data_IF_390459677727
#
_entry.id   IF_390459677727
#
_cell.length_a   1.000
_cell.length_b   1.000
_cell.length_c   1.000
_cell.angle_alpha   90.00
_cell.angle_beta   90.00
_cell.angle_gamma   90.00
#
_symmetry.space_group_name_H-M   'P 1'
#
loop_
_entity.id
_entity.type
_entity.pdbx_description
1 polymer ?
#
# COMPACT_ATOMS: atom_id res chain seq x y z
N UNK A 1 15.33 -4.66 -43.00
CA UNK A 1 14.26 -3.61 -43.39
C UNK A 1 12.59 -3.60 -42.64
N UNK A 2 13.03 -3.24 -41.16
CA UNK A 2 12.07 -3.04 -40.36
C UNK A 2 11.02 -2.18 -40.89
N UNK A 3 9.80 -2.20 -41.46
CA UNK A 3 8.59 -1.32 -41.71
C UNK A 3 8.16 -0.86 -40.43
N UNK A 4 8.22 0.74 -39.94
CA UNK A 4 7.90 1.00 -39.33
C UNK A 4 6.01 1.21 -39.12
N UNK A 5 5.32 0.51 -38.36
CA UNK A 5 3.98 0.19 -38.42
C UNK A 5 3.70 1.67 -37.42
N UNK A 6 3.06 2.32 -38.54
CA UNK A 6 2.79 4.09 -38.30
C UNK A 6 1.81 4.23 -37.27
N UNK A 7 1.40 4.35 -36.14
CA UNK A 7 0.78 5.02 -35.20
C UNK A 7 -0.10 6.08 -35.72
N UNK A 8 -1.09 5.44 -35.76
CA UNK A 8 -2.48 6.40 -36.11
C UNK A 8 -3.52 5.45 -36.24
N UNK A 9 -4.32 4.62 -35.19
CA UNK A 9 -5.11 3.78 -35.25
C UNK A 9 -6.02 3.84 -33.84
N UNK A 10 -6.17 4.72 -33.06
CA UNK A 10 -7.67 5.17 -32.28
C UNK A 10 -7.97 3.61 -32.70
N UNK A 11 -7.91 2.17 -32.01
CA UNK A 11 -8.56 1.13 -32.36
C UNK A 11 -10.11 1.64 -31.54
N UNK A 12 -10.90 1.94 -32.00
CA UNK A 12 -12.24 1.92 -31.80
C UNK A 12 -13.23 0.69 -31.14
N UNK A 13 -13.15 0.68 -29.94
CA UNK A 13 -13.65 -0.45 -29.48
C UNK A 13 -14.43 -0.33 -27.54
N UNK A 14 -15.31 -0.77 -27.44
CA UNK A 14 -16.56 -0.58 -26.63
C UNK A 14 -15.99 -1.99 -25.24
N UNK A 15 -15.28 -1.57 -23.97
CA UNK A 15 -15.25 -2.16 -22.96
C UNK A 15 -16.51 -3.53 -22.59
N UNK A 16 -16.40 -4.94 -22.66
CA UNK A 16 -17.28 -5.96 -22.38
C UNK A 16 -17.46 -5.87 -21.01
N UNK A 17 -19.25 -6.07 -20.49
CA UNK A 17 -19.20 -6.50 -19.38
C UNK A 17 -19.40 -7.35 -19.03
N UNK A 18 -18.63 -7.74 -17.97
CA UNK A 18 -18.51 -9.10 -17.54
C UNK A 18 -19.68 -9.61 -16.15
N UNK A 19 -19.98 -8.54 -15.27
CA UNK A 19 -21.28 -9.15 -14.50
C UNK A 19 -21.13 -7.95 -13.55
N UNK A 20 -22.77 -7.49 -13.14
CA UNK A 20 -23.36 -6.71 -12.49
C UNK A 20 -23.02 -6.73 -11.06
N UNK A 21 -22.31 -5.83 -10.43
CA UNK A 21 -21.50 -6.21 -8.93
C UNK A 21 -22.70 -5.97 -8.03
N UNK A 22 -23.71 -5.34 -8.05
CA UNK A 22 -24.33 -4.36 -6.89
C UNK A 22 -24.80 -5.50 -6.16
N UNK A 23 -24.90 -6.33 -6.24
CA UNK A 23 -25.45 -7.69 -5.49
C UNK A 23 -24.48 -8.83 -5.07
N UNK A 24 -23.31 -8.38 -5.82
CA UNK A 24 -22.72 -9.44 -5.60
C UNK A 24 -21.98 -9.74 -4.20
N UNK A 25 -21.84 -11.34 -3.26
CA UNK A 25 -21.06 -10.88 -2.46
C UNK A 25 -19.32 -11.24 -2.53
N UNK A 26 -18.90 -10.19 -1.16
CA UNK A 26 -17.56 -10.40 -1.61
C UNK A 26 -17.08 -11.65 -2.26
N UNK A 27 -16.98 -12.32 -1.46
CA UNK A 27 -16.36 -13.54 -1.58
C UNK A 27 -16.42 -14.41 -3.47
N UNK A 28 -18.17 -14.18 -4.23
CA UNK A 28 -18.15 -13.93 -5.89
C UNK A 28 -17.67 -13.12 -6.33
N UNK A 29 -17.39 -11.43 -5.74
CA UNK A 29 -16.75 -10.66 -6.60
C UNK A 29 -15.16 -10.76 -6.53
N UNK A 30 -14.41 -11.51 -5.83
CA UNK A 30 -12.95 -12.19 -5.43
C UNK A 30 -12.68 -13.13 -6.71
N UNK A 31 -13.69 -14.07 -6.74
CA UNK A 31 -14.02 -15.28 -7.83
C UNK A 31 -13.29 -14.52 -9.43
N UNK A 32 -14.52 -13.53 -9.45
CA UNK A 32 -14.51 -12.79 -10.89
C UNK A 32 -12.99 -12.23 -10.87
N UNK A 33 -12.53 -11.61 -9.80
CA UNK A 33 -11.33 -10.64 -10.11
C UNK A 33 -10.33 -12.10 -10.12
N UNK A 34 -9.97 -13.40 -10.03
CA UNK A 34 -9.25 -14.30 -10.29
C UNK A 34 -9.10 -14.40 -11.49
N UNK A 35 -10.18 -14.15 -12.35
CA UNK A 35 -10.44 -14.59 -13.48
C UNK A 35 -9.69 -13.92 -15.05
N UNK A 36 -8.92 -12.16 -14.18
CA UNK A 36 -8.06 -11.91 -14.99
C UNK A 36 -7.21 -10.47 -14.35
N UNK A 37 -6.58 -9.62 -14.47
CA UNK A 37 -6.11 -8.36 -14.09
C UNK A 37 -6.43 -7.46 -13.69
N UNK A 38 -6.39 -6.69 -12.20
CA UNK A 38 -7.89 -5.93 -12.11
C UNK A 38 -6.35 -4.52 -12.02
N UNK A 39 -7.15 -3.26 -12.24
CA UNK A 39 -6.15 -2.09 -12.12
C UNK A 39 -4.85 -2.01 -10.46
N UNK A 40 -5.63 -2.32 -9.55
CA UNK A 40 -4.72 -2.57 -8.17
C UNK A 40 -3.72 -3.79 -8.35
N UNK A 41 -4.07 -4.40 -9.17
CA UNK A 41 -2.90 -5.89 -9.60
C UNK A 41 -2.01 -5.07 -10.65
N UNK A 42 -1.55 -4.20 -10.80
CA UNK A 42 -0.66 -3.68 -12.19
C UNK A 42 0.40 -3.34 -11.47
N UNK A 43 0.26 -2.44 -10.24
CA UNK A 43 1.44 -2.17 -9.61
C UNK A 43 2.55 -3.46 -8.59
N UNK A 44 1.64 -4.54 -8.91
CA UNK A 44 2.75 -5.63 -8.25
C UNK A 44 3.03 -6.42 -9.74
N UNK A 45 2.68 -6.45 -10.98
CA UNK A 45 3.65 -6.79 -11.90
C UNK A 45 4.39 -5.89 -12.32
N UNK A 46 4.15 -4.61 -12.19
CA UNK A 46 5.48 -3.97 -12.42
C UNK A 46 6.66 -3.30 -11.08
N UNK A 47 6.47 -3.99 -10.14
CA UNK A 47 7.66 -4.30 -9.07
C UNK A 47 7.66 -2.80 -8.09
N UNK A 48 6.60 -2.30 -8.07
CA UNK A 48 6.61 -0.90 -7.07
C UNK A 48 5.06 -0.94 -6.09
N UNK A 49 3.94 -2.19 -6.30
CA UNK A 49 3.11 -2.06 -5.38
C UNK A 49 3.90 -1.88 -4.06
N UNK A 50 3.35 -1.17 -3.03
CA UNK A 50 3.75 -1.37 -1.62
C UNK A 50 2.90 -1.87 -1.15
N UNK A 51 1.29 -3.64 -1.14
CA UNK A 51 1.07 -4.11 -0.91
C UNK A 51 1.26 -5.50 -1.08
N UNK A 52 1.90 -5.55 -2.44
CA UNK A 52 2.33 -7.32 -2.50
C UNK A 52 3.16 -7.14 -4.04
N UNK A 53 3.79 -8.52 -3.77
CA UNK A 53 4.32 -8.71 -5.17
C UNK A 53 4.00 -9.34 -5.84
N UNK A 54 4.32 -9.31 -7.28
CA UNK A 54 4.26 -10.28 -8.44
C UNK A 54 3.73 -11.69 -7.94
N UNK A 55 4.46 -12.53 -6.97
CA UNK A 55 4.12 -13.42 -6.87
C UNK A 55 3.20 -13.98 -5.87
N UNK A 56 2.38 -12.84 -4.85
CA UNK A 56 1.57 -12.68 -4.44
C UNK A 56 0.25 -12.71 -5.16
N UNK A 57 0.42 -12.13 -6.79
CA UNK A 57 -0.27 -12.04 -7.31
C UNK A 57 -0.74 -13.44 -8.04
N UNK A 58 0.71 -13.82 -8.51
CA UNK A 58 0.52 -15.32 -9.27
C UNK A 58 -0.15 -16.07 -8.48
N UNK A 59 0.01 -16.21 -7.11
CA UNK A 59 -0.56 -17.30 -6.30
C UNK A 59 -1.87 -16.98 -6.40
N UNK A 60 -2.50 -15.62 -5.89
CA UNK A 60 -3.73 -14.99 -5.88
C UNK A 60 -4.44 -15.68 -7.39
N UNK A 61 -4.24 -15.44 -8.39
CA UNK A 61 -4.63 -15.89 -9.80
C UNK A 61 -4.83 -17.52 -9.80
N UNK A 62 -3.82 -18.48 -9.48
CA UNK A 62 -3.79 -19.36 -9.42
C UNK A 62 -4.46 -20.61 -8.23
N UNK A 63 -4.85 -19.93 -7.42
CA UNK A 63 -5.57 -20.31 -6.39
C UNK A 63 -4.64 -21.01 -5.47
N UNK A 64 -3.17 -20.83 -5.40
CA UNK A 64 -2.19 -21.30 -4.31
C UNK A 64 -2.52 -20.46 -3.34
N UNK A 65 -2.67 -21.02 -2.26
CA UNK A 65 -2.83 -20.38 -0.82
C UNK A 65 -1.59 -20.47 0.08
N UNK A 66 -1.25 -19.62 0.78
CA UNK A 66 -0.27 -19.61 1.91
C UNK A 66 -0.32 -20.78 2.60
N UNK A 67 0.91 -21.39 2.93
CA UNK A 67 0.93 -22.12 4.17
C UNK A 67 0.73 -21.42 5.38
N UNK A 68 1.28 -20.62 6.24
CA UNK A 68 1.59 -19.62 7.16
C UNK A 68 -0.10 -18.57 6.72
N UNK A 69 -0.98 -19.03 7.33
CA UNK A 69 -1.79 -18.22 7.56
C UNK A 69 -1.69 -16.74 8.77
N UNK A 70 -1.76 -15.59 8.38
CA UNK A 70 -1.35 -14.69 9.15
C UNK A 70 -2.96 -14.85 10.06
N UNK A 71 -3.46 -14.94 11.07
CA UNK A 71 -4.67 -14.29 12.04
C UNK A 71 -5.18 -12.91 11.27
N UNK A 72 -6.25 -13.02 10.97
CA UNK A 72 -7.20 -11.81 10.79
C UNK A 72 -6.96 -10.67 9.56
N UNK A 73 -7.06 -10.53 8.40
CA UNK A 73 -6.04 -9.14 7.90
C UNK A 73 -6.26 -7.74 8.78
N UNK A 74 -4.77 -7.78 9.17
CA UNK A 74 -4.37 -6.81 9.78
C UNK A 74 -4.88 -5.04 9.55
N UNK A 75 -5.41 -5.11 8.37
CA UNK A 75 -6.14 -3.78 7.61
C UNK A 75 -7.34 -3.87 7.45
N UNK A 76 -8.00 -4.77 8.03
CA UNK A 76 -9.17 -5.12 7.45
C UNK A 76 -10.14 -3.80 7.75
N UNK A 77 -9.56 -3.05 9.10
CA UNK A 77 -10.36 -1.45 9.26
C UNK A 77 -10.13 -0.41 8.05
N UNK A 78 -9.18 -0.24 7.49
CA UNK A 78 -8.57 0.27 6.78
C UNK A 78 -9.25 0.10 5.24
N UNK A 79 -9.67 -1.04 4.98
CA UNK A 79 -10.30 -1.56 3.66
C UNK A 79 -11.68 -0.98 3.91
N UNK A 80 -12.12 -1.50 5.15
CA UNK A 80 -13.37 -1.25 5.68
C UNK A 80 -14.10 0.50 5.28
N UNK A 81 -13.18 1.42 5.51
CA UNK A 81 -12.67 2.77 5.97
C UNK A 81 -13.29 2.65 4.27
N UNK A 82 -12.16 2.89 3.82
CA UNK A 82 -12.40 3.19 2.27
C UNK A 82 -13.75 3.06 1.43
N UNK A 83 -13.70 1.70 1.69
CA UNK A 83 -15.38 1.55 1.01
C UNK A 83 -16.39 2.49 1.28
N UNK A 84 -16.31 2.72 2.47
CA UNK A 84 -17.89 3.31 3.07
C UNK A 84 -17.32 4.31 3.05
N UNK A 85 -16.56 5.47 2.49
CA UNK A 85 -16.35 6.39 2.52
C UNK A 85 -16.08 6.90 0.94
N UNK A 86 -15.91 5.54 -0.21
CA UNK A 86 -15.93 6.16 -1.40
C UNK A 86 -16.96 7.16 -2.63
N UNK A 87 -18.30 6.59 -1.57
CA UNK A 87 -19.78 7.81 -1.90
C UNK A 87 -19.33 8.65 -1.06
N UNK A 88 -18.52 9.09 -0.26
CA UNK A 88 -18.45 10.98 0.68
C UNK A 88 -17.33 11.36 -0.25
N UNK A 89 -16.17 10.76 -0.76
CA UNK A 89 -14.94 11.28 -1.87
C UNK A 89 -15.64 11.71 -2.91
N UNK A 90 -16.67 11.04 -3.33
CA UNK A 90 -16.96 11.61 -4.83
C UNK A 90 -18.43 12.25 -4.85
N UNK A 91 -19.04 12.41 -3.64
CA UNK A 91 -19.70 13.78 -3.08
C UNK A 91 -19.40 15.03 -3.26
N UNK A 92 -17.58 14.75 -2.26
CA UNK A 92 -16.67 16.43 -2.25
C UNK A 92 -16.26 17.03 -3.63
N UNK A 93 -15.77 15.47 -4.19
CA UNK A 93 -15.43 15.62 -5.70
C UNK A 93 -16.56 16.59 -6.57
N UNK A 94 -17.83 16.19 -6.55
CA UNK A 94 -18.58 16.67 -7.41
C UNK A 94 -18.95 17.89 -6.72
N UNK A 95 -19.26 18.61 -5.44
CA UNK A 95 -19.40 19.28 -4.54
C UNK A 95 -18.50 20.45 -4.72
N UNK A 96 -16.97 20.01 -5.50
CA UNK A 96 -15.85 20.95 -5.28
C UNK A 96 -15.72 21.34 -6.98
N UNK A 97 -16.25 20.45 -7.97
CA UNK A 97 -16.16 20.28 -9.53
C UNK A 97 -17.44 21.61 -9.99
N UNK A 98 -18.29 20.83 -9.68
CA UNK A 98 -19.79 21.26 -9.88
C UNK A 98 -19.88 20.16 -11.31
N UNK A 99 -19.51 19.02 -11.18
CA UNK A 99 -19.54 17.72 -12.64
C UNK A 99 -20.55 16.88 -11.94
N UNK A 100 -21.43 16.14 -12.59
CA UNK A 100 -22.16 15.34 -12.30
C UNK A 100 -21.24 13.93 -12.31
N UNK A 101 -21.59 12.99 -11.02
CA UNK A 101 -20.67 12.07 -10.61
C UNK A 101 -22.21 10.70 -10.50
N UNK A 102 -21.83 9.58 -11.06
CA UNK A 102 -22.46 8.12 -11.28
C UNK A 102 -21.74 6.79 -10.70
N UNK A 103 -22.38 6.27 -10.16
CA UNK A 103 -21.73 5.34 -9.61
C UNK A 103 -21.59 4.35 -10.56
N UNK A 104 -20.46 3.34 -10.77
CA UNK A 104 -20.13 2.31 -11.63
C UNK A 104 -20.73 0.80 -10.87
N UNK A 105 -21.61 -0.12 -11.24
CA UNK A 105 -21.68 -0.84 -10.45
C UNK A 105 -21.62 -2.40 -11.36
N UNK A 106 -20.81 -2.54 -12.16
CA UNK A 106 -20.10 -2.95 -13.45
C UNK A 106 -18.76 -3.31 -13.45
N UNK A 107 -18.33 -5.05 -13.64
CA UNK A 107 -17.69 -5.36 -14.08
C UNK A 107 -16.85 -5.29 -15.29
N UNK A 108 -16.50 -4.63 -15.93
CA UNK A 108 -15.93 -4.78 -17.44
C UNK A 108 -14.39 -5.39 -17.68
N UNK A 109 -14.10 -5.99 -19.01
CA UNK A 109 -12.68 -6.49 -19.96
C UNK A 109 -12.87 -5.62 -20.80
N UNK A 110 -11.52 -5.39 -21.05
CA UNK A 110 -11.10 -5.06 -22.72
C UNK A 110 -11.44 -6.00 -23.64
N UNK A 111 -11.88 -5.56 -24.66
CA UNK A 111 -12.48 -6.95 -25.81
C UNK A 111 -11.41 -7.53 -26.18
N UNK A 112 -9.51 -6.78 -26.53
CA UNK A 112 -8.93 -7.24 -27.44
C UNK A 112 -7.97 -8.40 -26.21
N UNK A 113 -8.15 -8.09 -24.82
CA UNK A 113 -7.09 -8.41 -24.05
C UNK A 113 -8.09 -8.53 -22.51
N UNK A 114 -8.75 -9.94 -23.06
CA UNK A 114 -9.53 -9.85 -21.56
C UNK A 114 -9.29 -10.99 -20.59
N UNK A 115 -8.55 -10.68 -20.28
CA UNK A 115 -7.94 -10.86 -18.91
C UNK A 115 -8.03 -9.56 -18.30
N UNK A 116 -7.57 -8.49 -19.18
CA UNK A 116 -7.93 -7.26 -18.55
C UNK A 116 -8.98 -7.14 -17.95
N UNK A 117 -9.05 -6.53 -16.59
CA UNK A 117 -10.55 -6.46 -15.57
C UNK A 117 -10.33 -4.62 -15.38
N UNK A 118 -11.63 -4.02 -15.31
CA UNK A 118 -11.78 -2.59 -14.50
C UNK A 118 -12.83 -3.14 -13.80
N UNK A 119 -12.97 -2.58 -12.76
CA UNK A 119 -14.00 -2.48 -11.26
C UNK A 119 -13.77 -1.02 -11.04
N UNK A 120 -14.81 -0.07 -11.63
CA UNK A 120 -14.45 1.69 -11.33
C UNK A 120 -15.01 1.83 -10.42
N UNK A 121 -14.86 3.17 -9.92
CA UNK A 121 -15.66 3.29 -8.43
C UNK A 121 -16.72 4.11 -9.27
N UNK A 122 -16.58 5.24 -10.60
CA UNK A 122 -17.93 6.03 -10.73
C UNK A 122 -17.41 6.84 -11.82
N UNK A 123 -18.07 6.93 -12.83
CA UNK A 123 -18.50 8.01 -13.90
C UNK A 123 -18.66 9.39 -13.86
N UNK A 124 -17.71 10.31 -14.44
CA UNK A 124 -18.02 11.51 -14.28
C UNK A 124 -18.38 12.50 -15.65
N UNK A 125 -19.69 12.78 -15.67
CA UNK A 125 -20.07 13.34 -16.85
C UNK A 125 -19.58 14.77 -17.29
N UNK A 126 -18.60 14.83 -18.31
CA UNK A 126 -17.79 15.96 -18.81
C UNK A 126 -18.65 17.36 -19.62
N UNK A 127 -18.22 18.45 -19.37
CA UNK A 127 -19.62 19.33 -19.94
C UNK A 127 -19.63 19.47 -21.47
N UNK A 128 -18.59 18.74 -22.15
CA UNK A 128 -18.92 18.40 -23.98
C UNK A 128 -19.87 16.90 -23.95
N UNK A 129 -20.27 16.78 -22.67
CA UNK A 129 -20.85 15.45 -22.73
C UNK A 129 -20.27 14.13 -23.01
N UNK A 130 -18.59 14.34 -22.61
CA UNK A 130 -18.00 12.79 -22.80
C UNK A 130 -17.97 12.77 -21.43
N UNK A 131 -17.36 10.88 -20.99
CA UNK A 131 -17.25 10.78 -19.46
C UNK A 131 -15.73 10.81 -19.13
N UNK A 132 -15.51 10.88 -17.93
CA UNK A 132 -14.23 10.65 -17.60
C UNK A 132 -14.70 9.48 -16.05
N UNK A 133 -13.81 8.90 -15.94
CA UNK A 133 -13.42 7.91 -14.15
C UNK A 133 -13.34 8.64 -13.50
N UNK A 134 -13.70 8.33 -12.07
CA UNK A 134 -13.31 9.04 -11.02
C UNK A 134 -12.68 7.58 -10.16
N UNK A 135 -11.64 7.60 -9.61
CA UNK A 135 -10.92 6.55 -8.83
C UNK A 135 -11.27 7.29 -7.46
N UNK A 136 -11.96 6.61 -6.33
CA UNK A 136 -11.66 7.46 -4.89
C UNK A 136 -10.86 6.36 -4.33
N UNK A 137 -10.23 7.19 -3.17
CA UNK A 137 -9.20 7.20 -2.09
C UNK A 137 -9.30 7.79 -0.90
N UNK A 138 -8.94 6.47 -0.06
CA UNK A 138 -8.92 7.65 1.30
C UNK A 138 -7.71 7.11 2.01
N UNK A 139 -6.70 7.99 2.68
CA UNK A 139 -5.74 7.24 3.24
C UNK A 139 -5.54 8.20 4.94
N UNK A 140 -4.36 7.51 5.41
CA UNK A 140 -3.94 8.23 6.64
C UNK A 140 -3.49 9.75 6.61
N UNK A 141 -3.66 10.20 7.47
CA UNK A 141 -3.25 11.92 7.21
C UNK A 141 -1.47 11.71 7.22
N UNK A 142 -0.95 11.68 7.89
CA UNK A 142 0.64 11.07 7.60
C UNK A 142 1.00 10.86 6.37
N UNK A 143 0.22 10.41 5.38
CA UNK A 143 0.56 9.96 4.00
C UNK A 143 -0.09 11.15 3.12
N UNK A 144 -0.02 12.33 3.52
CA UNK A 144 -0.19 13.76 2.65
C UNK A 144 0.61 13.96 1.78
N UNK A 145 1.74 13.90 2.18
CA UNK A 145 3.03 14.23 1.80
C UNK A 145 3.60 13.35 0.06
N UNK A 146 2.99 12.51 -0.12
CA UNK A 146 2.44 11.82 -0.99
C UNK A 146 1.65 11.94 -2.04
N UNK A 147 0.61 12.99 -1.81
CA UNK A 147 0.03 13.63 -2.15
C UNK A 147 -0.23 15.36 -2.34
N UNK A 148 1.77 15.91 -2.27
CA UNK A 148 1.54 17.13 -2.45
C UNK A 148 2.36 17.73 -3.92
N UNK A 149 2.58 18.56 -4.04
CA UNK A 149 3.45 19.56 -5.04
C UNK A 149 2.38 18.67 -6.45
N UNK A 150 1.10 18.86 -6.51
CA UNK A 150 0.77 17.68 -7.52
C UNK A 150 0.94 15.86 -7.35
N UNK A 151 1.32 15.31 -6.46
CA UNK A 151 1.81 14.04 -6.54
C UNK A 151 0.38 13.11 -7.01
N UNK A 152 0.42 12.54 -7.37
CA UNK A 152 -0.31 11.12 -7.49
C UNK A 152 0.66 9.40 -6.98
N UNK A 153 0.57 9.20 -5.84
CA UNK A 153 1.43 7.85 -5.82
C UNK A 153 1.55 6.88 -7.51
N UNK A 154 2.15 6.65 -7.61
CA UNK A 154 2.81 5.78 -8.79
C UNK A 154 1.89 4.42 -8.93
N UNK A 155 1.93 3.30 -7.84
CA UNK A 155 0.64 2.95 -8.00
C UNK A 155 -0.68 3.09 -8.10
N UNK A 156 -0.81 4.12 -8.09
CA UNK A 156 -2.44 4.39 -8.18
C UNK A 156 -2.45 5.24 -9.47
N UNK A 157 -1.25 5.97 -10.36
CA UNK A 157 -1.56 6.05 -11.34
C UNK A 157 -1.43 4.81 -12.37
N UNK A 158 -0.71 3.73 -12.24
CA UNK A 158 -0.66 2.73 -12.38
C UNK A 158 -1.97 2.02 -12.74
N UNK A 159 -2.79 1.92 -11.49
CA UNK A 159 -4.18 1.65 -11.69
C UNK A 159 -5.13 2.21 -12.02
N UNK A 160 -5.33 3.53 -12.51
CA UNK A 160 -5.49 4.80 -13.83
C UNK A 160 -5.44 4.60 -14.99
N UNK A 161 -4.46 4.07 -15.48
CA UNK A 161 -4.44 3.88 -16.54
C UNK A 161 -4.90 2.70 -17.22
N UNK A 162 -4.55 1.40 -16.42
CA UNK A 162 -5.22 -0.01 -16.78
C UNK A 162 -6.90 0.95 -17.05
N UNK A 163 -7.62 0.99 -16.07
CA UNK A 163 -8.98 1.75 -16.02
C UNK A 163 -9.05 2.43 -17.48
N UNK A 164 -8.29 3.20 -18.07
CA UNK A 164 -8.48 3.79 -18.86
C UNK A 164 -8.22 3.02 -20.12
N UNK A 165 -7.55 2.09 -20.28
CA UNK A 165 -7.33 0.92 -21.26
C UNK A 165 -8.35 0.60 -21.32
N UNK A 166 -8.54 -0.31 -20.22
CA UNK A 166 -9.77 -1.64 -20.10
C UNK A 166 -11.75 -0.48 -20.89
N UNK A 167 -11.46 0.60 -20.43
CA UNK A 167 -12.49 1.59 -20.47
C UNK A 167 -13.06 2.38 -22.06
N UNK A 168 -11.43 2.36 -22.55
CA UNK A 168 -11.33 3.03 -23.95
C UNK A 168 -11.24 4.46 -23.73
N UNK A 169 -11.10 5.27 -22.50
CA UNK A 169 -11.58 6.61 -22.26
C UNK A 169 -10.23 7.65 -22.12
N UNK A 170 -10.61 8.79 -22.22
CA UNK A 170 -9.51 9.51 -22.53
C UNK A 170 -9.01 10.31 -21.18
N UNK A 171 -9.75 10.31 -20.45
CA UNK A 171 -9.29 11.02 -18.95
C UNK A 171 -9.99 10.26 -17.62
N UNK A 172 -9.47 10.35 -16.61
CA UNK A 172 -9.24 10.28 -15.31
C UNK A 172 -9.60 10.99 -14.74
N UNK A 173 -10.32 11.39 -13.07
CA UNK A 173 -9.81 11.89 -11.91
C UNK A 173 -9.38 10.79 -11.17
N UNK A 174 -8.36 11.12 -9.97
CA UNK A 174 -8.41 10.44 -9.09
C UNK A 174 -8.51 11.45 -7.29
N UNK A 175 -9.48 11.10 -6.78
CA UNK A 175 -9.74 11.93 -5.09
C UNK A 175 -9.43 10.87 -4.60
N UNK A 176 -8.18 11.92 -3.27
CA UNK A 176 -8.47 11.21 -1.73
C UNK A 176 -8.25 11.90 -0.86
N UNK A 177 -9.13 11.26 0.09
CA UNK A 177 -9.74 12.47 1.40
C UNK A 177 -8.70 11.49 2.09
N UNK A 178 -7.82 12.26 2.80
CA UNK A 178 -6.31 11.77 3.40
C UNK A 178 -6.81 12.58 5.33
N UNK A 179 -8.39 13.15 5.63
CA UNK A 179 -8.59 13.18 6.85
C UNK A 179 -9.99 13.42 7.65
N UNK A 180 -10.43 14.50 7.97
CA UNK A 180 -12.25 14.11 8.21
C UNK A 180 -12.54 15.66 7.94
N UNK A 181 -12.05 16.32 7.51
CA UNK A 181 -12.63 17.26 6.71
C UNK A 181 -12.32 17.75 4.87
N UNK A 182 -12.81 18.68 4.58
CA UNK A 182 -13.12 19.40 3.00
C UNK A 182 -11.67 19.98 3.16
N UNK A 183 -11.03 20.75 3.85
CA UNK A 183 -9.39 20.79 3.78
C UNK A 183 -8.50 19.77 3.59
N UNK A 184 -8.93 18.64 4.08
CA UNK A 184 -7.95 17.37 3.61
C UNK A 184 -8.15 16.40 2.50
N UNK A 185 -8.68 17.44 1.46
CA UNK A 185 -9.11 17.01 0.07
C UNK A 185 -8.30 16.95 -1.20
N UNK A 186 -8.09 16.27 -2.01
CA UNK A 186 -7.07 16.55 -3.26
C UNK A 186 -7.65 15.93 -4.04
N UNK A 187 -8.06 16.34 -5.38
CA UNK A 187 -7.85 15.72 -6.21
C UNK A 187 -6.79 15.60 -7.91
N UNK A 188 -7.00 15.19 -8.55
CA UNK A 188 -5.65 15.03 -9.76
C UNK A 188 -6.38 14.64 -10.69
N UNK A 189 -5.74 15.37 -11.95
CA UNK A 189 -6.60 14.48 -13.51
C UNK A 189 -5.24 13.81 -14.13
N UNK A 190 -5.82 12.33 -14.43
CA UNK A 190 -4.70 11.63 -15.57
C UNK A 190 -5.63 11.64 -16.68
N UNK A 191 -4.46 11.89 -17.67
CA UNK A 191 -5.01 12.20 -19.33
C UNK A 191 -4.26 10.77 -19.68
N UNK A 192 -5.43 9.98 -20.70
CA UNK A 192 -4.10 9.03 -20.97
C UNK A 192 -3.18 9.00 -21.69
N UNK A 193 -2.36 8.00 -21.79
CA UNK A 193 -1.19 7.73 -22.45
C UNK A 193 -0.76 6.58 -23.27
N UNK A 194 -0.95 7.05 -24.98
CA UNK A 194 -0.77 5.26 -25.18
C UNK A 194 0.68 4.85 -25.25
N UNK A 195 1.45 5.46 -25.02
CA UNK A 195 2.77 4.56 -25.03
C UNK A 195 3.07 3.92 -23.51
N UNK A 196 2.72 5.06 -22.41
CA UNK A 196 2.34 4.19 -21.24
C UNK A 196 1.42 3.03 -20.96
N UNK A 197 0.32 3.09 -21.99
CA UNK A 197 -0.63 2.10 -21.85
C UNK A 197 -0.18 1.06 -22.55
N UNK A 198 0.69 0.72 -23.23
CA UNK A 198 1.35 -0.31 -24.48
C UNK A 198 1.93 -0.88 -23.67
N UNK A 199 3.13 -0.41 -23.03
CA UNK A 199 3.91 -0.82 -21.88
C UNK A 199 3.46 -1.64 -20.81
N UNK A 200 1.85 -1.15 -20.14
CA UNK A 200 1.23 -2.04 -19.01
C UNK A 200 0.60 -2.89 -19.94
N UNK A 201 -0.10 -3.01 -20.93
CA UNK A 201 -0.39 -4.29 -21.97
C UNK A 201 0.31 -4.87 -22.37
N UNK A 202 1.33 -4.97 -22.41
CA UNK A 202 2.77 -6.04 -22.64
C UNK A 202 3.35 -6.51 -21.18
N UNK A 203 3.17 -5.80 -20.23
CA UNK A 203 3.48 -6.34 -19.65
C UNK A 203 2.57 -7.02 -18.51
N UNK A 204 1.27 -7.06 -18.51
CA UNK A 204 0.46 -7.35 -18.31
C UNK A 204 -0.33 -9.32 -18.89
N UNK A 205 0.32 -8.45 -20.12
CA UNK A 205 0.34 -10.02 -21.66
C UNK A 205 1.34 -11.40 -20.89
N UNK A 206 2.51 -10.70 -20.41
CA UNK A 206 3.50 -11.21 -20.03
C UNK A 206 3.18 -12.07 -19.24
N UNK A 207 2.81 -11.28 -18.10
CA UNK A 207 2.94 -11.83 -17.18
C UNK A 207 1.10 -12.72 -17.05
N UNK A 208 0.24 -12.23 -18.01
CA UNK A 208 -1.21 -13.22 -17.63
C UNK A 208 -0.52 -14.72 -18.72
N UNK A 209 0.18 -14.51 -20.11
CA UNK A 209 0.67 -16.07 -20.62
C UNK A 209 1.99 -16.36 -20.19
N UNK A 210 2.64 -15.46 -19.69
CA UNK A 210 3.86 -16.45 -19.50
C UNK A 210 3.73 -17.15 -17.86
N UNK A 211 3.30 -16.52 -17.43
CA UNK A 211 3.23 -17.42 -15.46
C UNK A 211 1.60 -18.27 -15.44
N UNK A 212 0.42 -17.15 -15.52
CA UNK A 212 -0.63 -17.44 -14.40
C UNK A 212 -0.97 -18.79 -15.65
N UNK A 213 -1.23 -18.32 -17.39
CA UNK A 213 -1.73 -19.31 -17.86
C UNK A 213 -0.78 -20.82 -18.10
N UNK A 214 0.58 -20.63 -18.32
CA UNK A 214 1.68 -21.25 -17.75
C UNK A 214 2.11 -22.37 -16.60
N UNK A 215 0.71 -21.65 -15.12
CA UNK A 215 1.64 -22.05 -13.71
C UNK A 215 2.99 -21.78 -13.74
N UNK A 216 3.60 -21.42 -14.23
CA UNK A 216 5.30 -21.04 -14.18
C UNK A 216 5.49 -19.91 -12.97
N UNK A 217 5.88 -20.11 -12.22
CA UNK A 217 6.04 -19.30 -11.02
C UNK A 217 7.30 -17.83 -11.21
N UNK A 218 6.77 -16.89 -11.50
CA UNK A 218 7.17 -15.48 -11.76
C UNK A 218 8.78 -15.22 -10.64
N UNK A 219 9.63 -14.57 -11.63
CA UNK A 219 10.54 -14.45 -10.34
C UNK A 219 10.35 -13.28 -9.46
N UNK A 220 10.90 -12.88 -8.58
CA UNK A 220 10.71 -12.01 -7.71
C UNK A 220 11.02 -10.79 -7.65
N UNK A 221 10.37 -9.44 -7.56
CA UNK A 221 10.42 -7.97 -7.67
C UNK A 221 9.73 -7.36 -6.18
N UNK A 222 10.10 -6.25 -6.53
CA UNK A 222 9.51 -5.13 -5.81
C UNK A 222 10.28 -4.72 -4.53
N UNK A 223 9.60 -4.48 -3.63
CA UNK A 223 10.26 -4.08 -2.15
C UNK A 223 11.05 -5.21 -1.28
N UNK A 224 11.88 -5.55 -0.93
CA UNK A 224 12.61 -6.40 -0.07
C UNK A 224 11.97 -7.09 1.10
N UNK A 225 11.31 -6.75 1.80
CA UNK A 225 10.16 -6.99 2.83
C UNK A 225 8.98 -7.74 2.82
N UNK A 226 8.35 -7.19 1.81
CA UNK A 226 7.37 -7.87 1.09
C UNK A 226 7.89 -8.95 -0.03
N UNK A 227 8.54 -9.52 -0.38
CA UNK A 227 9.79 -10.04 -1.15
C UNK A 227 9.53 -11.48 0.02
N UNK A 228 10.69 -10.91 1.11
CA UNK A 228 10.99 -11.67 2.09
C UNK A 228 9.11 -12.19 2.80
N UNK A 229 8.33 -11.63 3.33
CA UNK A 229 7.49 -11.81 3.79
C UNK A 229 6.81 -13.12 2.74
N UNK A 230 6.88 -12.89 1.19
CA UNK A 230 5.94 -13.66 0.34
C UNK A 230 6.86 -15.23 0.69
N UNK A 231 8.22 -14.92 0.43
CA UNK A 231 8.75 -16.40 0.89
C UNK A 231 8.52 -17.73 1.98
N UNK A 232 8.39 -16.57 3.04
CA UNK A 232 7.78 -17.14 4.38
C UNK A 232 6.66 -17.01 4.41
N UNK A 233 5.14 -16.65 3.80
CA UNK A 233 3.98 -17.32 3.50
C UNK A 233 3.45 -19.00 3.18
N UNK A 234 4.70 -18.89 1.80
CA UNK A 234 4.38 -19.57 1.09
C UNK A 234 5.89 -20.91 1.00
N UNK A 235 6.40 -20.45 1.66
CA UNK A 235 7.67 -21.36 2.32
C UNK A 235 7.66 -21.97 3.52
N UNK A 236 6.52 -21.60 4.57
CA UNK A 236 6.47 -22.09 5.44
C UNK A 236 7.53 -21.80 6.35
N UNK A 237 7.92 -22.35 7.94
CA UNK A 237 8.57 -22.02 9.27
C UNK A 237 9.79 -23.22 9.17
N UNK A 238 11.06 -22.30 9.37
CA UNK A 238 12.13 -23.16 9.14
C UNK A 238 12.35 -24.80 9.77
N UNK A 239 12.66 -25.74 9.23
CA UNK A 239 12.97 -26.84 9.86
C UNK A 239 14.37 -26.78 10.48
N UNK A 240 14.29 -27.32 12.09
CA UNK A 240 15.49 -27.30 12.46
C UNK A 240 16.48 -28.42 12.05
N UNK A 241 15.31 -29.72 11.97
CA UNK A 241 15.68 -31.24 11.42
C UNK A 241 16.65 -30.83 10.06
N UNK A 242 16.55 -30.27 8.84
CA UNK A 242 16.93 -30.16 7.52
C UNK A 242 18.39 -30.10 7.78
N UNK A 243 19.61 -30.57 7.13
CA UNK A 243 20.57 -30.42 7.62
C UNK A 243 21.14 -29.09 6.56
N UNK A 244 22.50 -28.95 7.42
CA UNK A 244 23.10 -27.55 6.44
C UNK A 244 23.30 -27.84 5.29
N UNK A 245 22.84 -26.49 4.38
CA UNK A 245 22.68 -26.33 3.21
C UNK A 245 23.59 -25.68 2.33
N UNK A 246 24.26 -26.30 1.75
CA UNK A 246 25.25 -25.70 0.75
C UNK A 246 25.03 -24.33 -0.75
N UNK A 247 25.00 -22.97 -0.08
CA UNK A 247 24.47 -22.01 -1.28
C UNK A 247 25.69 -22.34 -2.24
N UNK A 248 24.75 -22.35 -3.63
CA UNK A 248 25.59 -22.13 -4.85
C UNK A 248 24.57 -20.74 -5.16
N UNK A 249 25.79 -20.28 -6.37
CA UNK A 249 24.99 -19.46 -7.38
C UNK A 249 24.72 -17.94 -6.90
N UNK A 250 25.45 -17.98 -5.62
CA UNK A 250 25.69 -16.55 -5.13
C UNK A 250 26.61 -16.00 -4.67
N UNK A 251 27.15 -14.54 -4.93
CA UNK A 251 28.13 -14.28 -4.73
C UNK A 251 28.53 -13.59 -3.29
N UNK A 252 29.68 -13.72 -2.99
CA UNK A 252 30.33 -13.51 -1.82
C UNK A 252 30.20 -12.44 -0.99
N UNK A 253 30.57 -11.50 -2.29
CA UNK A 253 30.47 -10.60 -1.68
C UNK A 253 29.28 -9.47 -1.29
N UNK A 254 28.07 -9.77 -1.78
CA UNK A 254 26.84 -9.49 -0.88
C UNK A 254 27.05 -9.79 0.10
N UNK A 255 27.29 -10.99 0.78
CA UNK A 255 27.17 -11.57 1.63
C UNK A 255 28.10 -10.62 2.52
N UNK A 256 29.57 -10.39 2.49
CA UNK A 256 30.50 -9.27 2.97
C UNK A 256 30.10 -7.65 3.47
N UNK A 257 29.29 -7.40 2.07
CA UNK A 257 28.35 -5.74 2.09
C UNK A 257 27.31 -5.86 3.15
N UNK A 258 26.81 -7.29 3.37
CA UNK A 258 25.44 -7.46 3.99
C UNK A 258 26.22 -7.41 5.98
N UNK A 259 27.34 -7.71 5.97
CA UNK A 259 28.43 -8.36 7.23
C UNK A 259 28.68 -6.74 7.79
N UNK A 260 28.96 -5.78 6.73
CA UNK A 260 29.91 -4.88 6.95
C UNK A 260 28.48 -3.73 7.26
N UNK A 261 27.38 -3.80 6.43
CA UNK A 261 26.48 -3.45 6.76
C UNK A 261 25.65 -3.87 8.18
N UNK A 262 25.58 -4.78 8.71
CA UNK A 262 25.29 -5.13 9.71
C UNK A 262 26.10 -4.90 11.26
N UNK A 263 28.01 -4.47 10.62
CA UNK A 263 28.32 -4.01 11.73
C UNK A 263 28.18 -2.43 11.75
N UNK A 264 28.61 -1.75 10.37
CA UNK A 264 27.83 -0.05 10.71
C UNK A 264 26.22 0.28 11.43
N UNK A 265 25.40 -0.93 11.10
CA UNK A 265 23.85 -0.51 12.05
C UNK A 265 24.33 -0.77 13.16
N UNK A 266 25.18 -1.69 13.85
CA UNK A 266 25.54 -1.79 15.36
C UNK A 266 26.15 -0.58 16.04
N UNK A 267 27.26 -0.13 15.23
CA UNK A 267 28.15 1.15 15.82
C UNK A 267 27.43 2.54 15.60
N UNK A 268 26.07 2.35 14.35
CA UNK A 268 25.14 3.80 14.80
C UNK A 268 23.86 3.34 16.06
N UNK A 269 23.88 2.40 16.34
CA UNK A 269 23.16 1.82 17.59
C UNK A 269 23.71 2.28 18.94
N UNK A 270 24.47 1.76 18.74
CA UNK A 270 25.53 2.04 20.16
C UNK A 270 26.12 3.81 20.41
N UNK A 271 26.54 4.55 19.46
CA UNK A 271 26.09 5.91 19.23
C UNK A 271 24.86 6.45 19.71
N UNK A 272 24.04 6.19 19.29
CA UNK A 272 22.51 6.42 19.48
C UNK A 272 22.58 6.72 20.77
N UNK A 273 22.76 5.50 21.75
CA UNK A 273 22.65 4.91 23.02
C UNK A 273 23.52 6.01 24.05
N UNK A 274 24.90 6.37 23.29
CA UNK A 274 25.81 7.32 23.59
C UNK A 274 25.16 8.89 23.62
N UNK A 275 24.78 9.19 22.60
CA UNK A 275 24.44 10.51 22.75
C UNK A 275 22.62 10.19 23.69
N UNK A 276 22.10 9.84 23.16
CA UNK A 276 21.37 9.77 24.92
C UNK A 276 21.02 9.79 25.91
N UNK A 277 22.50 8.82 26.06
CA UNK A 277 22.83 9.04 27.73
C UNK A 277 23.80 10.60 27.72
N UNK A 278 24.66 11.12 26.86
CA UNK A 278 24.67 12.50 26.97
C UNK A 278 23.74 13.48 27.14
N UNK A 279 22.66 13.21 26.47
CA UNK A 279 21.70 13.96 26.39
C UNK A 279 20.56 14.20 27.77
N UNK A 280 20.23 12.94 28.15
CA UNK A 280 20.03 12.69 29.89
C UNK A 280 20.64 13.66 30.62
N UNK A 281 22.04 13.39 30.62
CA UNK A 281 23.25 13.94 31.49
C UNK A 281 23.28 15.54 31.67
N UNK A 282 22.75 16.39 30.66
CA UNK A 282 22.84 17.43 30.21
C UNK A 282 21.27 17.80 30.53
N UNK A 283 20.23 16.47 30.28
CA UNK A 283 18.96 17.54 31.38
C UNK A 283 18.79 17.63 32.62
N UNK A 284 19.36 17.03 33.45
CA UNK A 284 19.39 16.81 34.59
C UNK A 284 19.48 18.40 35.23
N UNK A 285 20.06 18.96 35.28
CA UNK A 285 20.09 21.02 35.95
C UNK A 285 19.44 21.25 35.70
N UNK A 286 18.15 21.23 34.60
CA UNK A 286 17.53 21.99 33.98
C UNK A 286 15.89 21.17 34.74
N UNK A 287 15.66 19.78 34.51
CA UNK A 287 14.70 19.06 35.05
C UNK A 287 14.42 19.37 36.93
N UNK A 288 16.18 19.39 37.10
CA UNK A 288 16.26 20.01 38.84
C UNK A 288 15.67 21.26 39.10
N UNK A 289 16.26 22.26 38.51
CA UNK A 289 15.54 23.77 38.54
C UNK A 289 14.46 23.88 38.62
N UNK A 290 13.32 22.75 36.91
CA UNK A 290 12.05 23.08 37.11
C UNK A 290 11.27 22.63 38.58
N UNK A 291 11.95 21.52 38.91
CA UNK A 291 11.19 21.15 40.51
C UNK A 291 10.37 20.26 40.07
N UNK A 292 8.68 21.16 40.16
CA UNK A 292 7.32 20.60 39.96
C UNK A 292 6.72 21.14 38.95
N UNK A 293 7.61 22.30 38.38
CA UNK A 293 6.89 22.66 36.80
C UNK A 293 7.29 22.48 35.62
N UNK A 294 6.54 22.62 34.29
CA UNK A 294 6.35 21.58 33.19
C UNK A 294 7.18 22.61 32.04
N UNK A 295 7.23 24.03 31.85
CA UNK A 295 7.57 24.62 31.72
C UNK A 295 8.60 25.81 32.20
N UNK A 296 9.84 26.34 31.30
CA UNK A 296 10.30 26.89 31.66
C UNK A 296 11.08 27.93 30.34
N UNK A 297 11.96 29.31 30.65
CA UNK A 297 12.41 30.04 29.68
C UNK A 297 13.73 30.18 30.44
N UNK A 298 15.07 29.73 28.84
CA UNK A 298 16.22 30.03 29.24
C UNK A 298 16.80 31.11 28.13
N UNK A 299 17.23 32.57 29.00
CA UNK A 299 17.55 33.32 27.81
C UNK A 299 19.27 33.62 27.89
N UNK A 300 19.64 33.39 27.12
CA UNK A 300 21.49 33.80 26.98
C UNK A 300 21.80 34.87 26.14
N UNK A 301 20.68 35.89 26.28
CA UNK A 301 20.98 37.57 25.64
C UNK A 301 20.83 37.39 24.40
N UNK A 302 20.52 36.47 23.68
CA UNK A 302 20.70 36.46 21.85
C UNK A 302 19.41 35.55 22.06
N UNK A 303 19.33 34.37 22.41
CA UNK A 303 18.10 33.77 22.20
C UNK A 303 17.63 33.25 22.98
N UNK A 304 16.78 33.01 22.94
CA UNK A 304 14.98 32.59 24.24
C UNK A 304 14.60 31.30 23.52
N UNK A 305 14.84 30.08 24.78
CA UNK A 305 14.79 28.92 24.70
C UNK A 305 13.45 28.61 25.49
N UNK A 306 12.61 27.57 25.06
CA UNK A 306 11.81 27.21 25.86
C UNK A 306 11.69 25.87 26.00
N UNK A 307 12.04 25.77 27.22
CA UNK A 307 11.98 24.33 28.19
C UNK A 307 10.63 23.69 27.94
N UNK A 308 10.50 22.22 28.02
CA UNK A 308 9.02 21.43 28.58
C UNK A 308 9.47 20.39 28.37
N UNK A 309 9.19 19.95 30.21
CA UNK A 309 9.39 18.78 30.72
C UNK A 309 7.89 18.19 30.96
N UNK A 310 7.57 16.96 30.56
CA UNK A 310 6.05 16.24 30.59
C UNK A 310 6.81 15.06 31.42
N UNK A 311 6.71 14.62 32.91
CA UNK A 311 6.94 13.65 33.04
C UNK A 311 5.92 12.43 33.03
N UNK A 312 6.36 12.02 32.12
CA UNK A 312 4.98 10.44 32.15
C UNK A 312 4.94 9.84 32.81
N UNK A 313 4.38 9.40 33.73
CA UNK A 313 4.25 7.57 34.56
C UNK A 313 3.90 6.31 33.64
N UNK A 314 4.38 5.99 33.57
CA UNK A 314 4.50 4.59 32.36
C UNK A 314 4.18 3.65 33.96
N UNK A 315 2.87 2.89 33.62
CA UNK A 315 2.70 2.06 34.62
C UNK A 315 2.84 0.42 33.32
N UNK A 316 4.33 -0.19 34.39
CA UNK A 316 3.84 -1.73 33.55
C UNK A 316 3.87 -2.34 34.48
N UNK A 317 2.77 -4.06 33.63
CA UNK A 317 2.75 -4.96 34.55
C UNK A 317 3.49 -5.60 34.71
N UNK A 318 4.42 -5.99 35.59
CA UNK A 318 5.26 -7.08 35.52
C UNK A 318 5.05 -8.39 35.32
N UNK A 319 5.27 -9.37 35.12
CA UNK A 319 4.79 -10.85 34.36
C UNK A 319 4.51 -11.58 35.61
N UNK A 320 4.71 -11.78 36.72
CA UNK A 320 4.81 -11.87 38.18
C UNK A 320 2.71 -11.47 38.42
N UNK A 321 2.66 -10.13 37.47
CA UNK A 321 1.34 -9.41 38.15
C UNK A 321 0.59 -10.14 37.17
N UNK A 322 1.26 -10.41 35.82
CA UNK A 322 0.35 -10.77 34.62
C UNK A 322 -0.15 -12.15 34.85
N UNK A 323 0.94 -13.19 35.17
CA UNK A 323 0.60 -14.32 35.79
C UNK A 323 -0.49 -14.09 37.22
N UNK A 324 -0.58 -13.53 38.10
CA UNK A 324 -2.12 -13.35 38.78
C UNK A 324 -3.29 -12.87 37.94
N UNK A 325 -3.01 -11.75 37.30
CA UNK A 325 -4.02 -11.14 36.42
C UNK A 325 -5.28 -12.44 35.73
N UNK A 326 -4.00 -13.48 34.89
CA UNK A 326 -4.36 -14.34 33.87
C UNK A 326 -5.08 -15.74 34.97
N UNK A 327 -5.13 -16.05 36.32
CA UNK A 327 -5.69 -16.48 37.08
C UNK A 327 -6.65 -16.23 37.59
N UNK A 328 -6.61 -14.70 38.23
CA UNK A 328 -8.02 -14.32 38.56
C UNK A 328 -9.18 -14.04 38.15
N UNK A 329 -8.62 -14.01 36.31
CA UNK A 329 -9.57 -13.42 35.44
C UNK A 329 -9.46 -14.60 33.90
N UNK A 330 -9.67 -15.59 34.23
CA UNK A 330 -9.16 -16.64 33.02
C UNK A 330 -10.19 -16.01 31.72
N UNK A 331 -10.95 -15.54 31.69
CA UNK A 331 -11.86 -14.97 30.72
C UNK A 331 -11.32 -14.13 29.75
N UNK A 332 -10.71 -12.53 30.86
CA UNK A 332 -9.95 -11.80 29.59
C UNK A 332 -8.62 -12.26 28.72
N UNK A 333 -8.97 -12.18 27.54
CA UNK A 333 -8.26 -12.57 26.78
C UNK A 333 -7.09 -11.44 26.43
N UNK A 334 -5.80 -11.84 26.89
CA UNK A 334 -4.92 -10.33 27.24
C UNK A 334 -4.35 -10.20 25.85
N UNK A 335 -4.38 -10.96 24.97
CA UNK A 335 -4.01 -10.98 23.81
C UNK A 335 -3.39 -9.43 22.78
N UNK A 336 -3.60 -8.16 23.96
CA UNK A 336 -3.55 -6.95 23.30
C UNK A 336 -2.21 -6.32 24.02
N UNK A 337 -1.66 -7.31 25.46
CA UNK A 337 -0.96 -6.76 25.42
C UNK A 337 0.87 -6.80 25.33
N UNK A 338 0.93 -5.95 24.25
CA UNK A 338 2.42 -6.01 23.45
C UNK A 338 3.60 -6.29 24.67
N UNK A 339 4.18 -6.91 24.35
CA UNK A 339 5.35 -6.25 24.97
C UNK A 339 6.36 -5.69 24.58
N UNK A 340 6.62 -4.41 25.51
CA UNK A 340 7.78 -3.18 25.18
C UNK A 340 9.14 -3.46 24.49
N UNK A 341 8.79 -3.75 23.27
CA UNK A 341 9.92 -3.81 22.51
C UNK A 341 11.15 -3.05 23.03
#
# INVERSE_FOLDING_TARGET
>A
MLGGIGMNNKAEYTPEKVVDISNLSREDWLEYRKKGIGGSDVAAIMGISPFATIRDLFYNKTGVQPVIQEEEESNWVAKEVGHRLEDLVAEIFSKKTGLEVFPVRVMFRHPLYPFMLADVDFFVRMPDGTFAILECKTCNYNAKDKWADEGIPAHYVLQVRHYLSVMNMQKAFIACLYGNNENEFVYRTIERDLIEEEDIIDQETYFWQEHVLKNVVPPHNGDSDLVLANIRNYGGFADKSIPEIVLSGLESKNLEKYLTLSEEKSQLEKRKKEIEAEQRAISVPFVEQLGQGCKAVLEDGTNRYRITYNPTRRTSVGKDQMEKLKNQHPDLSLIHISEPT
#
